data_IF_236332861658
#
_entry.id   IF_236332861658
#
_cell.length_a   1.000
_cell.length_b   1.000
_cell.length_c   1.000
_cell.angle_alpha   90.00
_cell.angle_beta   90.00
_cell.angle_gamma   90.00
#
_symmetry.space_group_name_H-M   'P 1'
#
loop_
_entity.id
_entity.type
_entity.pdbx_description
1 polymer ?
#
# COMPACT_ATOMS: atom_id res chain seq x y z
N UNK A 1 3.15 -10.11 1.91
CA UNK A 1 2.14 -10.84 3.18
C UNK A 1 1.89 -9.49 3.91
N UNK A 2 0.61 -9.36 4.07
CA UNK A 2 0.33 -8.14 4.67
C UNK A 2 -0.09 -8.68 6.33
N UNK A 3 0.31 -7.50 7.14
CA UNK A 3 0.04 -7.65 8.71
C UNK A 3 -0.63 -6.63 9.09
N UNK A 4 -1.53 -6.21 10.11
CA UNK A 4 -2.24 -5.24 11.10
C UNK A 4 -1.42 -5.28 12.14
N UNK A 5 -1.04 -4.24 12.54
CA UNK A 5 0.19 -4.47 13.51
C UNK A 5 -0.59 -3.09 14.58
N UNK A 6 -0.13 -3.01 15.69
CA UNK A 6 -0.42 -1.69 16.58
C UNK A 6 1.14 -1.28 16.48
N UNK A 7 0.90 0.31 16.71
CA UNK A 7 1.92 1.11 16.74
C UNK A 7 1.88 1.92 17.49
N UNK A 8 2.77 2.98 17.92
CA UNK A 8 2.92 4.38 18.49
C UNK A 8 2.11 5.14 17.48
N UNK A 9 1.79 5.22 16.31
CA UNK A 9 1.06 5.74 15.25
C UNK A 9 -0.48 5.34 14.83
N UNK A 10 -0.41 4.42 15.68
CA UNK A 10 -2.09 3.68 15.45
C UNK A 10 -2.08 2.55 14.65
N UNK A 11 -2.92 2.01 14.43
CA UNK A 11 -3.31 0.41 13.77
C UNK A 11 -2.55 0.77 12.31
N UNK A 12 -1.56 -0.08 12.03
CA UNK A 12 -0.65 0.04 10.80
C UNK A 12 -0.59 -1.14 10.09
N UNK A 13 -1.36 -0.97 8.67
CA UNK A 13 -1.14 -2.06 7.94
C UNK A 13 0.55 -2.04 7.54
N UNK A 14 0.93 -3.01 7.57
CA UNK A 14 2.35 -3.66 6.63
C UNK A 14 2.17 -4.46 5.67
N UNK A 15 2.96 -4.12 4.24
CA UNK A 15 3.62 -5.08 3.68
C UNK A 15 4.97 -5.26 3.46
N UNK A 16 4.86 -6.79 3.87
CA UNK A 16 6.50 -7.44 3.92
C UNK A 16 6.91 -8.03 2.36
N UNK A 17 7.86 -7.55 1.75
CA UNK A 17 8.77 -8.08 0.52
C UNK A 17 10.21 -8.19 0.58
N UNK A 18 10.83 -8.90 0.18
CA UNK A 18 11.67 -9.40 -0.18
C UNK A 18 12.39 -8.56 -1.43
N UNK A 19 14.08 -8.71 -1.55
CA UNK A 19 14.06 -7.93 -3.29
C UNK A 19 15.83 -8.57 -2.66
N UNK A 20 16.39 -9.18 -4.11
CA UNK A 20 17.71 -9.52 -4.37
C UNK A 20 18.49 -8.34 -4.42
N UNK A 21 18.07 -6.93 -4.49
CA UNK A 21 18.65 -6.06 -4.22
C UNK A 21 19.50 -5.55 -3.05
N UNK A 22 20.65 -5.31 -2.90
CA UNK A 22 21.32 -4.50 -1.85
C UNK A 22 21.04 -3.05 -1.80
N UNK A 23 20.99 -2.80 -2.37
CA UNK A 23 20.46 -0.89 -2.64
C UNK A 23 19.36 -1.07 -2.49
N UNK A 24 18.60 0.07 -1.82
CA UNK A 24 17.59 0.44 -1.02
C UNK A 24 16.76 0.48 -3.06
N UNK A 25 15.51 0.47 -2.56
CA UNK A 25 14.12 0.62 -4.19
C UNK A 25 14.08 2.19 -4.25
N UNK A 26 14.51 2.46 -5.20
CA UNK A 26 13.44 4.02 -5.60
C UNK A 26 12.46 4.19 -5.16
N UNK A 27 11.78 5.28 -4.67
CA UNK A 27 10.64 5.84 -4.07
C UNK A 27 9.73 5.76 -5.69
N UNK A 28 9.97 5.63 -6.23
CA UNK A 28 9.09 5.03 -7.49
C UNK A 28 8.88 3.98 -7.96
N UNK A 29 9.69 2.80 -7.42
CA UNK A 29 8.98 1.53 -7.01
C UNK A 29 8.21 0.80 -6.13
N UNK A 30 8.56 1.93 -5.27
CA UNK A 30 7.40 1.51 -3.82
C UNK A 30 6.14 1.92 -4.17
N UNK A 31 5.95 2.82 -4.89
CA UNK A 31 4.47 3.50 -4.99
C UNK A 31 3.79 2.23 -5.57
N UNK A 32 3.30 1.21 -6.29
CA UNK A 32 2.82 0.50 -6.00
C UNK A 32 2.51 -0.22 -5.12
N UNK A 33 3.71 -0.61 -4.38
CA UNK A 33 3.24 -1.38 -3.02
C UNK A 33 2.32 -0.58 -1.93
N UNK A 34 2.16 0.73 -1.63
CA UNK A 34 2.22 1.76 -1.38
C UNK A 34 0.18 2.32 -1.65
N UNK A 35 0.39 2.02 -3.14
CA UNK A 35 -1.14 2.16 -3.50
C UNK A 35 -1.79 0.32 -3.14
N UNK A 36 -1.20 -0.51 -3.03
CA UNK A 36 -1.74 -1.71 -2.79
C UNK A 36 -2.15 -1.61 -0.89
N UNK A 37 -1.69 -1.08 -0.49
CA UNK A 37 -2.01 -0.62 0.69
C UNK A 37 -2.85 -0.28 1.14
N UNK A 38 -2.93 1.23 0.19
CA UNK A 38 -3.91 2.12 0.03
C UNK A 38 -5.76 1.06 -0.11
N UNK A 39 -5.55 0.03 -1.35
CA UNK A 39 -6.61 -1.33 -1.77
C UNK A 39 -7.17 -1.91 -0.09
N UNK A 40 -6.02 -2.23 0.79
CA UNK A 40 -6.49 -2.82 1.74
C UNK A 40 -6.91 -2.15 2.62
N UNK A 41 -6.23 -0.67 2.95
CA UNK A 41 -7.01 0.14 4.09
C UNK A 41 -8.29 0.20 3.56
N UNK A 42 -8.84 0.32 2.44
CA UNK A 42 -10.56 0.73 1.81
C UNK A 42 -11.09 -0.56 2.28
N UNK A 43 -10.70 -1.49 1.75
CA UNK A 43 -11.60 -2.48 1.94
C UNK A 43 -11.79 -3.19 3.49
N UNK A 44 -10.77 -3.27 4.56
CA UNK A 44 -10.61 -3.26 5.41
C UNK A 44 -12.16 -2.03 5.93
N UNK A 45 -12.00 -1.06 5.80
CA UNK A 45 -12.98 -0.45 6.42
C UNK A 45 -14.56 -0.37 6.09
N UNK A 46 -14.42 -0.69 4.31
CA UNK A 46 -15.91 -0.67 4.07
C UNK A 46 -16.12 -2.27 4.33
N UNK A 47 -15.75 -3.43 4.44
CA UNK A 47 -16.17 -4.93 4.98
C UNK A 47 -16.01 -4.73 6.50
N UNK A 48 -15.08 -4.66 7.40
CA UNK A 48 -15.33 -4.87 8.36
C UNK A 48 -15.27 -3.42 9.38
N UNK A 49 -15.31 -2.00 9.02
CA UNK A 49 -15.54 -1.20 10.14
C UNK A 49 -14.33 -0.67 10.66
N UNK A 50 -12.60 -1.27 10.18
CA UNK A 50 -11.63 -0.88 10.45
C UNK A 50 -10.87 0.11 10.00
N UNK A 51 -10.39 1.04 10.84
CA UNK A 51 -9.35 1.97 10.30
C UNK A 51 -8.41 2.01 10.43
N UNK A 52 -7.64 2.10 9.32
CA UNK A 52 -6.04 1.95 9.24
C UNK A 52 -5.36 3.74 9.42
N UNK A 53 -4.85 3.81 11.06
CA UNK A 53 -4.46 4.93 11.01
C UNK A 53 -2.65 5.23 10.29
N UNK A 54 -1.98 4.20 9.81
CA UNK A 54 -0.33 4.08 8.81
C UNK A 54 -0.21 3.38 7.97
N UNK A 55 0.42 3.10 7.45
CA UNK A 55 1.04 1.72 6.26
C UNK A 55 2.73 1.84 6.58
N UNK A 56 3.17 0.52 6.42
CA UNK A 56 4.60 0.36 6.34
C UNK A 56 4.96 -0.51 5.26
N UNK A 57 5.50 -0.21 4.31
CA UNK A 57 6.58 -0.82 3.39
C UNK A 57 7.82 -1.41 4.03
N UNK A 58 8.21 -2.98 4.17
CA UNK A 58 9.31 -3.40 4.62
C UNK A 58 10.02 -3.99 3.59
N UNK A 59 11.24 -3.89 3.37
CA UNK A 59 11.88 -5.13 2.23
C UNK A 59 12.53 -5.38 2.50
N UNK A 60 12.68 -6.76 2.97
CA UNK A 60 14.21 -7.11 3.50
C UNK A 60 15.15 -7.50 2.22
N UNK A 61 16.50 -7.13 2.69
CA UNK A 61 17.21 -7.31 1.61
C UNK A 61 18.50 -8.69 1.96
N UNK A 62 19.02 -8.92 1.03
CA UNK A 62 19.88 -10.01 1.09
C UNK A 62 21.47 -9.76 2.29
N UNK A 63 21.49 -8.53 2.31
CA UNK A 63 22.64 -8.49 3.48
C UNK A 63 22.21 -8.79 4.68
N UNK A 64 20.78 -8.93 5.07
CA UNK A 64 19.83 -8.88 6.59
C UNK A 64 19.65 -7.51 6.59
N UNK A 65 20.03 -6.32 5.67
CA UNK A 65 19.38 -4.94 6.14
C UNK A 65 17.79 -5.47 5.79
N UNK A 66 17.13 -4.11 6.40
CA UNK A 66 16.11 -3.40 5.93
C UNK A 66 15.93 -2.23 5.61
N UNK A 67 15.22 -2.13 4.31
CA UNK A 67 14.29 -0.95 3.61
C UNK A 67 13.02 -0.88 4.59
N UNK A 68 12.95 0.04 5.20
CA UNK A 68 11.42 0.89 5.58
C UNK A 68 11.08 2.20 4.97
N UNK A 69 9.89 1.95 4.72
CA UNK A 69 8.84 3.23 4.22
C UNK A 69 7.69 3.19 5.17
N UNK A 70 7.37 3.96 5.83
CA UNK A 70 6.64 4.74 6.82
C UNK A 70 5.59 5.66 5.95
N UNK A 71 4.47 5.08 6.50
CA UNK A 71 3.22 6.05 5.45
C UNK A 71 2.21 6.87 6.50
N UNK A 72 2.35 7.87 6.66
CA UNK A 72 1.20 8.70 7.68
C UNK A 72 -0.07 8.57 7.53
N UNK A 73 -1.11 9.08 7.99
CA UNK A 73 -2.57 8.64 8.29
C UNK A 73 -2.80 9.11 6.81
N UNK A 74 -2.44 10.71 6.32
CA UNK A 74 -2.79 11.81 5.38
C UNK A 74 -2.06 11.29 4.00
N UNK A 75 -1.05 10.48 4.21
CA UNK A 75 -0.21 9.44 2.51
C UNK A 75 -0.99 8.39 2.57
N UNK A 76 -1.77 7.73 3.68
CA UNK A 76 -2.59 6.36 3.61
C UNK A 76 -3.98 7.01 3.13
N UNK A 77 -4.74 7.67 3.21
CA UNK A 77 -5.19 8.50 2.32
C UNK A 77 -5.42 9.01 1.43
N UNK A 78 -4.18 9.51 0.93
CA UNK A 78 -3.81 9.75 -0.53
C UNK A 78 -3.40 8.27 -1.22
N UNK A 79 -3.14 7.31 -0.81
CA UNK A 79 -3.11 5.95 -1.67
C UNK A 79 -4.18 5.40 -1.46
N UNK A 80 -5.21 5.64 -1.01
CA UNK A 80 -6.44 5.52 -1.16
C UNK A 80 -7.33 5.93 -2.07
N UNK A 81 -7.06 7.36 -2.10
CA UNK A 81 -7.80 7.91 -3.01
C UNK A 81 -6.80 7.81 -4.93
N UNK A 82 -5.95 7.29 -4.81
CA UNK A 82 -5.37 7.07 -5.73
C UNK A 82 -5.87 5.89 -6.40
N UNK A 83 -5.78 4.42 -5.77
CA UNK A 83 -6.68 3.45 -5.84
C UNK A 83 -8.28 3.66 -6.31
N UNK A 84 -8.49 4.57 -5.85
CA UNK A 84 -9.65 4.80 -6.31
C UNK A 84 -10.34 5.12 -7.42
N UNK A 85 -9.03 6.17 -7.58
CA UNK A 85 -9.53 6.65 -8.99
C UNK A 85 -9.07 5.78 -9.83
N UNK A 86 -7.75 4.97 -9.92
CA UNK A 86 -7.23 3.82 -10.81
C UNK A 86 -8.47 2.64 -11.27
N UNK A 87 -9.44 2.42 -9.89
CA UNK A 87 -10.53 1.46 -10.18
C UNK A 87 -11.52 1.79 -10.77
N UNK A 88 -11.89 3.59 -10.83
CA UNK A 88 -12.90 4.25 -11.72
C UNK A 88 -12.79 4.57 -12.84
N UNK A 89 -11.42 4.57 -13.42
CA UNK A 89 -10.96 4.87 -14.69
C UNK A 89 -11.00 3.12 -15.34
N UNK A 90 -10.85 2.68 -14.80
CA UNK A 90 -10.55 0.59 -14.84
C UNK A 90 -12.08 0.71 -15.48
N UNK A 91 -12.92 0.82 -14.54
CA UNK A 91 -14.86 0.69 -14.90
C UNK A 91 -14.90 1.44 -15.67
N UNK A 92 -14.51 2.43 -16.50
CA UNK A 92 -15.25 3.50 -17.44
C UNK A 92 -14.24 2.40 -18.47
N UNK A 93 -12.80 2.60 -18.79
CA UNK A 93 -12.59 1.63 -20.11
C UNK A 93 -13.41 0.48 -20.49
N UNK A 94 -13.82 -0.30 -19.38
CA UNK A 94 -14.57 -1.85 -19.53
C UNK A 94 -16.03 -1.26 -19.82
N UNK A 95 -16.66 -0.25 -19.73
CA UNK A 95 -18.00 0.18 -19.73
C UNK A 95 -17.78 0.88 -21.36
N UNK A 96 -16.81 1.69 -21.81
CA UNK A 96 -16.74 2.29 -23.16
C UNK A 96 -16.23 0.84 -24.79
N UNK A 97 -15.71 -0.40 -23.40
CA UNK A 97 -15.53 -1.31 -24.50
C UNK A 97 -14.10 -1.25 -25.13
N UNK A 98 -13.18 -0.38 -24.89
CA UNK A 98 -11.82 0.16 -24.82
C UNK A 98 -10.92 -1.10 -24.15
N UNK A 99 -11.53 -1.89 -23.20
CA UNK A 99 -10.47 -3.42 -22.92
C UNK A 99 -11.42 -4.31 -23.29
N UNK A 100 -10.66 -5.14 -23.76
CA UNK A 100 -10.90 -6.45 -24.22
C UNK A 100 -10.50 -7.36 -23.09
#
# INVERSE_FOLDING_TARGET
TDALIDTPLGLTICDFKTTSREADKPEAWLKDHQDQLGAYSLALRERAGIKVNAGAVVIAKPNGNVQLRMLSELEMRGCEARWTERNNLYKEMLLSGEVM
#
